data_IF_231922584829
#
_entry.id   IF_231922584829
#
_cell.length_a   1.000
_cell.length_b   1.000
_cell.length_c   1.000
_cell.angle_alpha   90.00
_cell.angle_beta   90.00
_cell.angle_gamma   90.00
#
_symmetry.space_group_name_H-M   'P 1'
#
loop_
_entity.id
_entity.type
_entity.pdbx_description
1 polymer ?
#
# COMPACT_ATOMS: atom_id res chain seq x y z
N UNK A 1 -13.72 11.20 -12.08
CA UNK A 1 -12.51 10.86 -12.21
C UNK A 1 -12.07 9.41 -12.97
N UNK A 2 -10.84 9.20 -13.87
CA UNK A 2 -10.76 7.56 -14.03
C UNK A 2 -10.32 6.95 -13.24
N UNK A 3 -11.57 6.01 -13.78
CA UNK A 3 -11.33 4.56 -12.56
C UNK A 3 -10.33 3.91 -13.21
N UNK A 4 -9.44 4.06 -12.45
CA UNK A 4 -8.11 3.01 -13.02
C UNK A 4 -8.27 1.88 -12.27
N UNK A 5 -8.46 0.82 -13.17
CA UNK A 5 -8.47 -0.33 -13.24
C UNK A 5 -7.45 -1.41 -11.99
N UNK A 6 -6.94 -0.73 -11.01
CA UNK A 6 -5.92 -0.77 -10.17
C UNK A 6 -5.72 -2.11 -9.49
N UNK A 7 -5.57 -2.85 -9.08
CA UNK A 7 -5.46 -3.79 -8.21
C UNK A 7 -4.79 -3.75 -7.14
N UNK A 8 -4.84 -4.10 -5.82
CA UNK A 8 -3.98 -4.18 -4.32
C UNK A 8 -4.02 -5.60 -4.52
N UNK A 9 -2.96 -5.91 -4.28
CA UNK A 9 -2.91 -6.97 -4.13
C UNK A 9 -2.85 -7.69 -2.24
N UNK A 10 -3.04 -8.71 -1.81
CA UNK A 10 -3.13 -8.82 -0.40
C UNK A 10 -2.76 -10.46 -0.05
N UNK A 11 -2.34 -10.36 0.84
CA UNK A 11 -2.66 -12.13 1.48
C UNK A 11 -2.93 -11.85 3.01
N UNK A 12 -3.87 -13.48 3.57
CA UNK A 12 -4.16 -13.13 4.36
C UNK A 12 -3.20 -13.84 5.28
N UNK A 13 -3.60 -13.15 6.38
CA UNK A 13 -2.38 -13.86 7.35
C UNK A 13 -3.28 -13.75 9.13
N UNK A 14 -2.31 -14.93 9.33
CA UNK A 14 -3.28 -15.55 11.16
C UNK A 14 -2.54 -14.65 12.19
N UNK A 15 -3.46 -14.03 13.39
CA UNK A 15 -2.91 -13.28 14.08
C UNK A 15 -2.22 -14.34 15.35
N UNK A 16 -0.96 -13.96 15.91
CA UNK A 16 -0.37 -14.88 16.47
C UNK A 16 0.01 -14.38 18.06
N UNK A 17 -0.60 -13.29 18.61
CA UNK A 17 -0.41 -12.80 20.00
C UNK A 17 -1.68 -13.19 20.66
N UNK A 18 -1.27 -14.16 21.47
CA UNK A 18 -1.90 -14.76 22.86
C UNK A 18 -2.58 -13.33 23.47
N UNK A 19 -1.80 -12.54 23.66
CA UNK A 19 -2.41 -11.27 24.37
C UNK A 19 -3.52 -10.25 23.58
N UNK A 20 -3.88 -10.63 22.90
CA UNK A 20 -5.27 -10.06 21.99
C UNK A 20 -6.24 -10.32 21.52
N UNK A 21 -7.15 -10.26 22.17
CA UNK A 21 -8.72 -10.62 22.00
C UNK A 21 -8.48 -10.90 20.55
N UNK A 22 -8.01 -10.79 19.45
CA UNK A 22 -8.23 -10.92 17.96
C UNK A 22 -6.71 -12.10 17.89
N UNK A 23 -6.69 -12.99 18.46
CA UNK A 23 -5.85 -13.95 18.34
C UNK A 23 -6.26 -14.78 17.61
N UNK A 24 -5.89 -15.59 16.87
CA UNK A 24 -6.26 -16.45 15.49
C UNK A 24 -6.46 -16.00 14.77
N UNK A 25 -7.76 -14.82 14.42
CA UNK A 25 -8.34 -14.42 13.52
C UNK A 25 -7.20 -13.96 12.45
N UNK A 26 -8.01 -13.65 11.35
CA UNK A 26 -7.13 -13.78 9.86
C UNK A 26 -7.85 -12.15 9.38
N UNK A 27 -6.17 -11.66 8.99
CA UNK A 27 -6.53 -10.33 8.60
C UNK A 27 -5.97 -9.85 7.56
N UNK A 28 -6.38 -9.02 6.62
CA UNK A 28 -5.95 -8.96 5.27
C UNK A 28 -4.42 -7.96 5.37
N UNK A 29 -3.10 -8.34 4.92
CA UNK A 29 -1.94 -7.87 4.82
C UNK A 29 -1.30 -7.36 3.18
N UNK A 30 -1.13 -6.53 2.67
CA UNK A 30 -0.99 -5.58 1.60
C UNK A 30 0.53 -5.86 1.22
N UNK A 31 0.27 -6.70 0.05
CA UNK A 31 1.50 -7.33 -0.17
C UNK A 31 2.44 -6.28 -1.48
N UNK A 32 3.26 -5.82 -0.97
CA UNK A 32 4.25 -4.68 -1.58
C UNK A 32 5.10 -5.66 -2.53
N UNK A 33 4.33 -5.33 -3.77
CA UNK A 33 5.07 -5.52 -4.73
C UNK A 33 6.68 -4.73 -4.99
N UNK A 34 6.63 -4.10 -4.78
CA UNK A 34 8.24 -2.83 -5.05
C UNK A 34 8.17 -1.54 -4.14
N UNK A 35 9.20 -0.86 -4.29
CA UNK A 35 9.49 0.40 -3.38
C UNK A 35 9.73 1.12 -4.71
N UNK A 36 9.21 2.33 -4.81
CA UNK A 36 9.65 2.63 -6.40
C UNK A 36 10.73 4.05 -5.26
N UNK A 37 11.95 4.16 -5.86
CA UNK A 37 13.16 5.44 -5.52
C UNK A 37 12.50 6.51 -6.50
N UNK A 38 13.53 7.78 -5.72
CA UNK A 38 12.54 9.06 -6.45
C UNK A 38 12.90 8.65 -7.53
N UNK A 39 14.20 8.57 -8.79
CA UNK A 39 14.42 8.01 -9.36
C UNK A 39 13.68 7.27 -10.65
N UNK A 40 12.76 6.31 -9.96
CA UNK A 40 11.81 5.84 -10.77
C UNK A 40 10.52 6.31 -10.88
N UNK A 41 9.98 7.03 -9.64
CA UNK A 41 8.76 7.99 -9.84
C UNK A 41 9.23 8.84 -10.70
N UNK A 42 10.46 9.44 -11.11
CA UNK A 42 10.60 10.63 -11.84
C UNK A 42 10.54 9.82 -13.47
N UNK A 43 10.88 8.85 -13.63
CA UNK A 43 10.72 8.11 -14.78
C UNK A 43 9.70 7.61 -15.04
N UNK A 44 8.65 7.37 -14.41
CA UNK A 44 6.94 7.36 -14.50
C UNK A 44 6.34 8.53 -14.68
N UNK A 45 6.79 9.49 -14.23
CA UNK A 45 6.34 10.95 -14.63
C UNK A 45 6.88 11.49 -16.08
N UNK A 46 7.50 11.12 -15.99
CA UNK A 46 8.26 11.90 -17.72
C UNK A 46 8.15 10.52 -18.58
N UNK A 47 7.23 9.38 -18.33
CA UNK A 47 7.18 8.73 -19.28
C UNK A 47 5.25 8.69 -19.47
N UNK A 48 4.83 9.54 -18.70
CA UNK A 48 3.54 10.10 -19.18
C UNK A 48 3.11 11.03 -20.57
N UNK A 49 4.09 11.59 -21.32
CA UNK A 49 4.07 12.35 -22.58
C UNK A 49 3.88 14.09 -22.21
N UNK A 50 4.67 14.30 -21.11
CA UNK A 50 4.53 15.61 -20.65
C UNK A 50 5.92 16.70 -20.94
N UNK A 51 5.79 17.40 -21.23
CA UNK A 51 7.23 18.78 -21.45
C UNK A 51 8.18 18.29 -20.71
N UNK A 52 7.48 18.23 -19.29
CA UNK A 52 9.11 18.15 -18.32
C UNK A 52 9.68 16.84 -18.94
N UNK A 53 11.07 17.17 -18.94
CA UNK A 53 12.29 16.42 -18.57
C UNK A 53 12.37 15.55 -17.62
N UNK A 54 13.01 14.34 -17.16
CA UNK A 54 13.45 13.39 -16.29
C UNK A 54 14.10 14.18 -15.40
N UNK A 55 15.21 15.09 -15.68
CA UNK A 55 16.33 15.95 -14.74
C UNK A 55 15.72 16.93 -14.45
N UNK A 56 14.52 17.98 -14.85
CA UNK A 56 13.46 19.12 -14.37
C UNK A 56 12.81 18.63 -13.19
N UNK A 57 12.13 16.80 -13.62
CA UNK A 57 11.51 16.65 -12.13
C UNK A 57 12.45 15.84 -11.54
N UNK A 58 13.02 15.24 -11.75
CA UNK A 58 14.12 15.17 -10.29
C UNK A 58 15.08 16.59 -9.50
N UNK A 59 15.14 16.94 -10.31
CA UNK A 59 15.37 18.68 -9.85
C UNK A 59 14.04 18.97 -8.75
N UNK A 60 13.14 19.51 -9.12
CA UNK A 60 11.79 19.91 -8.54
C UNK A 60 11.87 18.96 -7.46
N UNK A 61 11.78 18.09 -7.92
CA UNK A 61 11.21 16.63 -6.55
C UNK A 61 12.22 16.98 -5.29
N UNK A 62 13.57 17.11 -5.67
CA UNK A 62 14.97 17.39 -4.68
C UNK A 62 14.76 18.88 -4.08
N UNK A 63 14.51 19.86 -4.55
CA UNK A 63 14.24 21.12 -4.28
C UNK A 63 12.49 20.90 -3.12
N UNK A 64 11.80 20.19 -3.48
CA UNK A 64 10.41 20.36 -2.96
C UNK A 64 11.08 19.57 -1.77
N UNK A 65 11.32 17.76 -1.50
CA UNK A 65 12.02 17.77 -0.39
C UNK A 65 12.44 18.57 0.56
N UNK A 66 13.52 19.07 0.35
CA UNK A 66 13.95 20.14 0.97
C UNK A 66 13.73 20.80 1.44
N UNK A 67 12.86 21.56 1.03
CA UNK A 67 11.50 22.98 1.34
C UNK A 67 10.63 22.21 2.60
N UNK A 68 10.52 21.02 2.14
CA UNK A 68 9.07 20.06 2.99
C UNK A 68 10.24 20.30 4.36
N UNK A 69 11.36 19.35 4.14
CA UNK A 69 12.16 19.44 5.72
C UNK A 69 12.01 20.65 6.46
N UNK A 70 12.66 21.47 5.85
CA UNK A 70 12.60 22.64 6.15
C UNK A 70 11.25 23.25 7.43
N UNK A 71 10.62 23.29 6.18
CA UNK A 71 9.38 23.98 6.96
C UNK A 71 8.65 23.00 8.07
N UNK A 72 8.58 21.74 7.71
CA UNK A 72 8.13 20.42 9.29
C UNK A 72 9.45 20.96 10.69
N UNK A 73 10.67 21.57 9.81
CA UNK A 73 11.58 21.45 11.24
C UNK A 73 11.35 22.77 11.73
N UNK A 74 10.39 23.47 11.00
CA UNK A 74 10.36 24.95 11.86
C UNK A 74 8.82 24.55 12.63
N UNK A 75 8.16 23.49 12.74
CA UNK A 75 6.95 23.60 13.16
C UNK A 75 5.48 23.25 12.15
N UNK A 76 5.85 24.10 10.98
CA UNK A 76 4.93 24.41 9.85
C UNK A 76 4.42 23.22 9.24
N UNK A 77 2.96 23.44 9.13
CA UNK A 77 2.18 21.72 8.10
C UNK A 77 2.52 22.48 6.69
N UNK A 78 2.24 21.39 6.10
CA UNK A 78 2.48 21.42 4.72
C UNK A 78 1.35 20.71 3.92
N UNK A 79 0.23 21.37 3.59
CA UNK A 79 -0.30 21.12 2.52
C UNK A 79 -0.32 21.03 0.92
N UNK A 80 -0.62 19.89 0.55
CA UNK A 80 -0.09 20.00 -1.20
C UNK A 80 -1.85 19.43 -1.18
N UNK A 81 -2.67 20.38 -2.26
CA UNK A 81 -3.83 19.88 -2.51
C UNK A 81 -3.86 18.81 -3.35
N UNK A 82 -5.27 18.47 -3.26
CA UNK A 82 -5.52 16.80 -3.97
C UNK A 82 -4.85 16.13 -3.52
N UNK A 83 -3.94 15.92 -2.46
CA UNK A 83 -3.14 14.87 -1.85
C UNK A 83 -3.21 15.00 -0.19
N UNK A 84 -2.98 15.88 0.51
CA UNK A 84 -3.13 15.82 1.92
C UNK A 84 -2.00 16.95 2.63
N UNK A 85 -1.66 16.91 3.87
CA UNK A 85 -1.08 17.75 4.66
C UNK A 85 0.03 16.99 5.58
N UNK A 86 1.03 16.91 5.07
CA UNK A 86 2.28 16.99 6.08
C UNK A 86 2.56 17.86 7.62
N UNK A 87 2.50 16.91 8.64
CA UNK A 87 2.70 17.64 9.87
C UNK A 87 3.48 17.25 10.87
N UNK A 88 4.61 18.30 11.69
CA UNK A 88 5.29 17.51 12.52
C UNK A 88 4.82 17.33 13.97
N UNK A 89 4.64 15.96 14.60
CA UNK A 89 4.40 15.55 15.73
C UNK A 89 5.53 15.20 16.88
N UNK A 90 5.17 15.40 18.10
CA UNK A 90 5.55 15.05 19.05
C UNK A 90 5.41 14.02 19.83
N UNK A 91 6.25 12.82 20.61
CA UNK A 91 6.32 12.05 21.35
C UNK A 91 7.27 12.61 22.92
N UNK A 92 6.53 12.19 23.76
CA UNK A 92 6.92 12.13 24.82
C UNK A 92 6.56 11.37 25.86
N UNK A 93 7.47 11.28 26.92
CA UNK A 93 7.08 10.98 28.48
C UNK A 93 6.19 12.38 29.02
N UNK A 94 5.34 11.79 30.01
CA UNK A 94 4.64 12.23 30.46
C UNK A 94 5.14 13.24 31.63
N UNK A 95 4.99 14.67 32.27
CA UNK A 95 6.37 15.60 33.40
C UNK A 95 4.77 15.50 34.19
N UNK A 96 5.14 15.16 35.44
CA UNK A 96 4.37 15.22 36.83
C UNK A 96 3.52 16.60 37.15
N UNK A 97 4.97 17.93 36.95
CA UNK A 97 4.76 19.07 36.94
C UNK A 97 5.11 19.79 35.99
N UNK A 98 4.64 20.74 35.50
CA UNK A 98 5.14 21.90 34.05
C UNK A 98 6.24 22.76 35.00
N UNK A 99 6.18 22.55 36.42
CA UNK A 99 7.60 23.46 37.24
C UNK A 99 9.13 22.29 36.56
N UNK A 100 10.18 23.44 36.27
CA UNK A 100 11.44 23.21 36.35
C UNK A 100 11.34 21.76 34.68
N UNK A 101 10.00 21.76 34.10
CA UNK A 101 9.97 21.40 32.53
C UNK A 101 11.31 21.60 31.50
N UNK A 102 12.13 20.51 31.32
CA UNK A 102 13.08 20.56 30.41
C UNK A 102 12.31 19.78 29.05
N UNK A 103 12.54 20.22 28.19
CA UNK A 103 12.02 19.48 27.16
C UNK A 103 12.66 18.15 26.41
N UNK A 104 13.92 18.26 26.24
CA UNK A 104 15.14 17.20 26.06
C UNK A 104 14.95 16.30 27.53
N UNK A 105 14.54 16.27 27.94
CA UNK A 105 14.40 15.37 29.08
C UNK A 105 13.36 14.44 29.22
N UNK A 106 12.83 14.63 28.28
CA UNK A 106 11.08 13.96 27.92
C UNK A 106 11.01 13.88 26.95
N UNK A 107 11.17 14.48 25.43
CA UNK A 107 10.90 14.30 24.28
C UNK A 107 11.65 12.60 23.81
N UNK A 108 11.10 11.99 23.51
CA UNK A 108 11.29 10.55 22.39
C UNK A 108 11.24 10.91 21.23
N UNK A 109 10.91 11.61 20.79
CA UNK A 109 11.46 12.00 18.92
C UNK A 109 10.41 12.73 18.47
N UNK A 110 10.73 13.34 17.80
CA UNK A 110 9.91 14.26 16.54
C UNK A 110 9.26 13.36 15.34
N UNK A 111 7.92 13.21 15.21
CA UNK A 111 7.67 12.53 14.09
C UNK A 111 6.97 13.07 12.99
N UNK A 112 7.05 13.07 11.57
CA UNK A 112 6.60 13.94 10.29
C UNK A 112 5.55 13.01 10.11
N UNK A 113 4.09 13.38 10.47
CA UNK A 113 2.83 12.65 10.03
C UNK A 113 2.03 13.34 8.74
N UNK A 114 1.31 12.32 8.00
CA UNK A 114 0.54 12.61 6.77
C UNK A 114 -0.40 12.67 6.73
N UNK A 115 -1.56 12.91 6.28
CA UNK A 115 -2.82 13.32 6.60
C UNK A 115 -3.64 13.16 5.22
N UNK A 116 -4.06 12.59 4.65
CA UNK A 116 -4.97 12.77 3.01
C UNK A 116 -5.93 13.30 3.39
N UNK A 117 -5.96 13.68 2.02
CA UNK A 117 -7.20 15.06 1.85
C UNK A 117 -8.51 14.42 1.56
N UNK A 118 -9.36 14.68 1.92
CA UNK A 118 -10.64 14.85 2.36
C UNK A 118 -12.05 15.57 1.74
N UNK A 119 -11.18 16.71 0.94
CA UNK A 119 -12.51 17.41 -0.04
C UNK A 119 -12.75 16.79 -0.86
N UNK A 120 -13.96 16.71 -0.91
CA UNK A 120 -15.04 16.29 -1.80
C UNK A 120 -14.98 15.81 -3.21
N UNK A 121 -14.04 16.52 -3.76
CA UNK A 121 -13.64 16.67 -5.20
C UNK A 121 -12.29 16.17 -5.29
N UNK A 122 -11.47 15.92 -4.34
CA UNK A 122 -10.30 15.19 -3.92
C UNK A 122 -10.07 14.26 -2.98
N UNK A 123 -11.09 13.69 -2.53
CA UNK A 123 -10.94 12.39 -1.28
C UNK A 123 -10.18 11.26 -1.64
N UNK A 124 -8.93 11.08 -0.57
CA UNK A 124 -8.10 10.15 -0.97
C UNK A 124 -8.17 9.46 0.69
N UNK A 125 -9.39 9.86 1.38
CA UNK A 125 -8.99 9.15 1.98
C UNK A 125 -9.59 7.48 2.26
N UNK A 126 -9.42 6.88 3.13
CA UNK A 126 -9.28 5.42 3.53
C UNK A 126 -10.81 4.85 3.18
N UNK A 127 -11.62 5.06 3.24
CA UNK A 127 -12.82 5.18 2.62
C UNK A 127 -13.07 5.22 1.37
N UNK A 128 -12.52 6.16 0.43
CA UNK A 128 -12.46 6.19 -1.36
C UNK A 128 -11.98 5.36 -1.25
N UNK A 129 -10.51 5.49 -0.42
CA UNK A 129 -9.44 4.39 -1.24
C UNK A 129 -9.81 3.47 -1.69
N UNK A 130 -10.61 2.58 -0.49
CA UNK A 130 -11.34 1.05 -0.27
C UNK A 130 -12.56 0.97 -1.46
N UNK A 131 -13.08 2.28 -1.93
CA UNK A 131 -14.22 2.08 -2.49
C UNK A 131 -14.01 2.17 -4.27
N UNK A 132 -12.10 2.85 -4.61
CA UNK A 132 -12.12 2.69 -5.71
C UNK A 132 -10.64 1.41 -6.64
N UNK A 133 -10.49 1.02 -5.03
CA UNK A 133 -9.59 -0.15 -5.50
C UNK A 133 -9.91 -1.45 -5.97
N UNK A 134 -9.96 -2.15 -6.61
CA UNK A 134 -9.85 -3.63 -7.01
C UNK A 134 -8.89 -4.16 -5.88
N UNK A 135 -9.39 -5.89 -4.92
CA UNK A 135 -8.69 -5.93 -4.45
C UNK A 135 -8.30 -7.75 -5.14
N UNK A 136 -7.05 -8.30 -4.89
CA UNK A 136 -6.90 -9.61 -5.43
C UNK A 136 -5.97 -10.45 -3.83
N UNK A 137 -6.24 -11.56 -3.93
CA UNK A 137 -5.81 -12.36 -2.44
C UNK A 137 -4.81 -13.50 -3.15
N UNK A 138 -3.68 -13.10 -2.98
CA UNK A 138 -2.51 -14.01 -3.17
C UNK A 138 -1.80 -15.33 -2.54
N UNK A 139 -1.91 -14.75 -1.38
CA UNK A 139 -1.31 -16.15 -0.49
C UNK A 139 -2.32 -16.04 1.04
N UNK A 140 -2.53 -17.01 1.40
CA UNK A 140 -2.84 -17.44 3.07
C UNK A 140 -1.99 -17.57 4.18
N UNK A 141 -1.43 -17.13 5.48
CA UNK A 141 -0.45 -17.14 5.72
C UNK A 141 -0.59 -17.50 6.97
N UNK A 142 -0.64 -18.77 7.63
CA UNK A 142 -1.07 -19.31 9.12
C UNK A 142 0.00 -18.92 10.13
N UNK A 143 -0.65 -18.90 11.75
CA UNK A 143 0.31 -18.42 12.22
C UNK A 143 1.67 -18.79 12.99
N UNK A 144 2.39 -19.63 11.92
CA UNK A 144 3.30 -19.91 11.97
C UNK A 144 4.06 -19.38 11.15
N UNK A 145 3.48 -18.89 10.13
CA UNK A 145 4.22 -17.66 8.50
C UNK A 145 4.12 -19.09 7.73
N UNK A 146 3.70 -20.14 7.99
CA UNK A 146 3.45 -20.99 6.49
C UNK A 146 2.78 -20.41 5.45
N UNK A 147 2.69 -20.76 4.21
CA UNK A 147 1.74 -20.56 3.25
C UNK A 147 0.94 -21.62 3.48
N UNK A 148 -0.39 -21.36 3.08
CA UNK A 148 -1.73 -22.42 2.71
C UNK A 148 -2.84 -22.22 1.27
N UNK A 149 -3.27 -23.32 0.91
CA UNK A 149 -4.91 -22.70 0.83
C UNK A 149 -5.70 -23.12 0.66
N UNK A 150 -6.56 -22.77 0.12
CA UNK A 150 -8.10 -23.49 0.12
C UNK A 150 -8.40 -24.11 -0.69
N UNK A 151 -8.59 -25.63 -0.40
CA UNK A 151 -8.98 -26.61 -1.21
C UNK A 151 -10.18 -27.23 -0.97
N UNK A 152 -11.18 -27.32 -1.45
CA UNK A 152 -12.91 -27.73 -1.03
C UNK A 152 -12.80 -27.49 0.61
N UNK A 153 -13.01 -25.87 0.60
CA UNK A 153 -13.50 -25.82 1.55
C UNK A 153 -12.42 -25.79 2.92
N UNK A 154 -10.87 -26.42 2.66
CA UNK A 154 -10.46 -26.60 3.90
C UNK A 154 -9.22 -25.78 3.34
N UNK A 155 -8.25 -25.63 4.53
CA UNK A 155 -7.06 -25.07 4.85
C UNK A 155 -5.88 -26.01 4.63
N UNK A 156 -5.28 -26.58 3.26
CA UNK A 156 -3.94 -27.16 3.25
C UNK A 156 -3.00 -26.63 3.28
N UNK A 157 -1.73 -27.21 3.31
CA UNK A 157 -0.43 -26.56 3.05
C UNK A 157 -0.11 -26.22 1.90
N UNK A 158 0.19 -25.35 1.37
CA UNK A 158 0.34 -25.14 -0.26
C UNK A 158 1.82 -25.34 -0.73
N UNK A 159 1.81 -26.26 -1.91
CA UNK A 159 2.59 -27.00 -2.41
C UNK A 159 3.31 -26.54 -3.15
N UNK A 160 4.42 -25.44 -3.47
CA UNK A 160 5.20 -25.35 -4.78
C UNK A 160 5.04 -26.30 -5.80
N UNK A 161 4.72 -26.12 -6.96
CA UNK A 161 4.41 -26.82 -8.28
C UNK A 161 3.06 -27.97 -8.74
N UNK A 162 1.84 -27.25 -7.26
CA UNK A 162 0.35 -27.22 -7.81
C UNK A 162 0.40 -26.79 -9.19
N UNK A 163 0.57 -27.31 -10.07
CA UNK A 163 -0.83 -26.49 -11.36
C UNK A 163 -2.32 -26.27 -11.03
N UNK A 164 -2.77 -25.38 -10.90
CA UNK A 164 -3.91 -25.15 -11.16
C UNK A 164 -4.28 -25.23 -12.67
N UNK A 165 -5.19 -26.18 -12.92
CA UNK A 165 -5.63 -26.91 -14.06
C UNK A 165 -6.92 -25.76 -14.16
N UNK A 166 -6.39 -24.94 -14.94
CA UNK A 166 -7.88 -23.99 -15.88
C UNK A 166 -8.59 -25.29 -16.53
N UNK A 167 -9.22 -25.16 -15.88
CA UNK A 167 -10.57 -26.07 -16.39
C UNK A 167 -10.90 -25.30 -17.61
N UNK A 168 -10.40 -25.26 -18.45
CA UNK A 168 -11.07 -25.29 -20.23
C UNK A 168 -11.63 -26.10 -20.93
N UNK A 169 -13.14 -26.45 -20.61
CA UNK A 169 -14.21 -27.29 -21.17
C UNK A 169 -14.22 -26.95 -22.80
N UNK A 170 -13.20 -27.38 -23.42
CA UNK A 170 -13.57 -26.87 -24.66
C UNK A 170 -14.01 -27.90 -25.37
N UNK A 171 -15.66 -28.27 -25.14
CA UNK A 171 -16.58 -29.11 -26.29
C UNK A 171 -16.44 -28.27 -27.16
N UNK A 172 -15.96 -28.91 -28.29
CA UNK A 172 -15.94 -28.80 -29.71
C UNK A 172 -15.95 -29.81 -30.75
N UNK A 173 -16.52 -31.05 -30.85
CA UNK A 173 -16.81 -31.85 -31.72
C UNK A 173 -17.17 -31.37 -32.81
N UNK A 174 -16.29 -31.85 -33.84
CA UNK A 174 -16.48 -31.40 -35.41
C UNK A 174 -15.95 -33.01 -35.87
N UNK A 175 -16.84 -33.37 -36.76
CA UNK A 175 -16.98 -34.82 -37.44
C UNK A 175 -16.44 -34.09 -38.41
N UNK A 176 -15.74 -35.65 -38.78
CA UNK A 176 -15.01 -36.20 -40.09
C UNK A 176 -15.71 -36.49 -41.05
N UNK A 177 -15.47 -35.41 -42.55
CA UNK A 177 -15.90 -36.82 -44.01
C UNK A 177 -14.98 -35.94 -44.71
N UNK A 178 -14.30 -37.11 -45.29
CA UNK A 178 -13.58 -37.97 -46.21
C UNK A 178 -14.45 -37.30 -47.94
N UNK A 179 -13.21 -37.26 -48.75
CA UNK A 179 -13.59 -37.00 -50.17
C UNK A 179 -12.69 -37.15 -50.94
N UNK A 180 -11.62 -38.02 -51.73
CA UNK A 180 -11.09 -38.46 -52.73
C UNK A 180 -11.61 -37.45 -54.41
N UNK A 181 -10.22 -36.73 -54.72
CA UNK A 181 -10.47 -36.20 -56.11
C UNK A 181 -8.67 -35.58 -56.45
#
# INVERSE_FOLDING_TARGET
>A
MATTNQTIKYRLRQLNNANNNAHLLWFPKVERTDTLSQKGITKHIAGHGTVYTRDVVDGVLTKFRDCLIEKLTEGVAVKLDGLGTFYPTMESKGAESPVGYNIRDYLKGVHIRFQPETAAEEDISSRTLKEDCNFKQTLIIDKAGKPKMVVDGQLVDWKAGGNGQDDETNEGGGTNDGGNG
#
